data_IF_172338099514
#
_entry.id   IF_172338099514
#
_cell.length_a   1.000
_cell.length_b   1.000
_cell.length_c   1.000
_cell.angle_alpha   90.00
_cell.angle_beta   90.00
_cell.angle_gamma   90.00
#
_symmetry.space_group_name_H-M   'P 1'
#
loop_
_entity.id
_entity.type
_entity.pdbx_description
1 polymer ?
#
# COMPACT_ATOMS: atom_id res chain seq x y z
N UNK A 1 13.24 18.41 -14.53
CA UNK A 1 13.73 17.28 -15.14
C UNK A 1 12.59 15.96 -15.14
N UNK A 2 12.76 15.61 -16.09
CA UNK A 2 11.06 14.64 -16.30
C UNK A 2 11.85 12.78 -15.19
N UNK A 3 10.82 13.08 -14.04
CA UNK A 3 11.58 11.65 -13.27
C UNK A 3 11.28 11.03 -14.17
N UNK A 4 12.64 9.68 -14.31
CA UNK A 4 12.00 8.67 -15.64
C UNK A 4 11.07 7.51 -14.43
N UNK A 5 9.96 7.20 -14.21
CA UNK A 5 9.18 6.20 -13.54
C UNK A 5 10.10 5.08 -13.97
N UNK A 6 10.00 4.00 -13.21
CA UNK A 6 11.31 2.71 -14.02
C UNK A 6 9.98 1.92 -14.89
N UNK A 7 10.74 1.56 -16.17
CA UNK A 7 9.53 1.39 -17.44
C UNK A 7 9.61 -0.70 -17.00
N UNK A 8 10.17 -1.21 -16.13
CA UNK A 8 10.34 -2.30 -16.38
C UNK A 8 9.93 -2.81 -14.37
N UNK A 9 9.10 -3.76 -14.26
CA UNK A 9 8.92 -4.51 -12.85
C UNK A 9 10.42 -4.66 -11.96
N UNK A 10 11.18 -5.19 -12.98
CA UNK A 10 12.71 -5.49 -12.27
C UNK A 10 13.45 -3.94 -12.05
N UNK A 11 13.55 -2.81 -12.34
CA UNK A 11 13.75 -1.81 -12.47
C UNK A 11 13.12 -1.08 -11.16
N UNK A 12 11.20 -1.43 -11.18
CA UNK A 12 10.75 -0.79 -9.92
C UNK A 12 10.82 -1.63 -9.06
N UNK A 13 11.10 -2.87 -8.59
CA UNK A 13 11.32 -3.55 -7.47
C UNK A 13 12.78 -2.63 -6.92
N UNK A 14 13.49 -3.09 -8.17
CA UNK A 14 15.39 -2.62 -7.22
C UNK A 14 15.29 -0.98 -6.67
N UNK A 15 14.87 -0.65 -7.58
CA UNK A 15 14.31 0.95 -6.81
C UNK A 15 13.93 1.09 -5.52
N UNK A 16 13.02 0.60 -5.35
CA UNK A 16 11.97 0.51 -3.95
C UNK A 16 12.25 -0.29 -3.17
N UNK A 17 12.72 -0.88 -3.39
CA UNK A 17 13.45 -2.31 -2.10
C UNK A 17 14.56 -1.18 -1.44
N UNK A 18 15.40 -0.57 -2.48
CA UNK A 18 16.71 0.20 -1.83
C UNK A 18 15.78 1.31 -1.19
N UNK A 19 14.87 2.24 -1.58
CA UNK A 19 14.53 3.48 -0.53
C UNK A 19 14.28 2.99 0.26
N UNK A 20 15.27 4.35 1.47
CA UNK A 20 15.18 4.79 2.79
C UNK A 20 13.92 5.24 3.02
N UNK A 21 13.39 4.99 4.44
CA UNK A 21 12.33 4.78 4.78
C UNK A 21 11.80 6.51 5.02
N UNK A 22 10.84 7.23 4.34
CA UNK A 22 10.48 8.30 4.29
C UNK A 22 9.05 8.37 3.73
N UNK A 23 7.79 7.61 5.07
CA UNK A 23 6.75 7.66 4.87
C UNK A 23 6.14 8.42 3.95
N UNK A 24 5.83 9.76 4.18
CA UNK A 24 4.60 10.39 3.04
C UNK A 24 5.81 10.71 1.83
N UNK A 25 7.25 10.60 1.21
CA UNK A 25 7.61 11.18 0.46
C UNK A 25 7.90 10.48 -0.34
N UNK A 26 7.72 9.25 -0.01
CA UNK A 26 8.10 7.66 -1.04
C UNK A 26 6.59 7.10 -1.63
N UNK A 27 5.33 7.45 -0.46
CA UNK A 27 4.31 6.67 -0.93
C UNK A 27 3.43 6.91 -2.16
N UNK A 28 3.39 8.24 -2.37
CA UNK A 28 2.83 8.82 -3.56
C UNK A 28 3.62 8.15 -4.69
N UNK A 29 4.86 8.67 -5.47
CA UNK A 29 5.60 8.62 -5.93
C UNK A 29 5.64 6.92 -6.17
N UNK A 30 5.79 5.98 -5.05
CA UNK A 30 5.39 4.43 -5.85
C UNK A 30 4.04 4.27 -6.34
N UNK A 31 2.79 4.65 -6.01
CA UNK A 31 2.00 4.42 -6.32
C UNK A 31 1.82 5.05 -7.63
N UNK A 32 2.50 5.71 -8.44
CA UNK A 32 2.72 6.23 -9.69
C UNK A 32 2.92 5.47 -10.61
N UNK A 33 4.31 5.21 -9.95
CA UNK A 33 5.20 4.16 -10.78
C UNK A 33 4.36 2.70 -10.75
N UNK A 34 3.74 2.24 -9.72
CA UNK A 34 2.94 1.19 -9.91
C UNK A 34 2.27 1.17 -10.85
N UNK A 35 1.44 2.45 -11.18
CA UNK A 35 -0.06 2.31 -11.70
C UNK A 35 0.70 2.36 -13.50
N UNK A 36 1.52 2.91 -13.72
CA UNK A 36 2.63 3.23 -14.66
C UNK A 36 3.44 1.66 -15.18
N UNK A 37 3.85 1.06 -14.62
CA UNK A 37 4.05 -0.56 -14.31
C UNK A 37 3.06 -1.63 -14.76
N UNK A 38 1.41 -1.28 -13.93
CA UNK A 38 0.19 -1.70 -14.63
C UNK A 38 -0.70 -1.55 -15.85
N UNK A 39 0.05 -0.26 -16.72
CA UNK A 39 -0.12 0.19 -17.50
C UNK A 39 -2.35 0.98 -17.30
N UNK A 40 -2.01 1.16 -16.19
CA UNK A 40 -3.46 1.65 -15.54
C UNK A 40 -3.13 3.31 -15.83
N UNK A 41 -4.23 4.38 -15.76
CA UNK A 41 -4.28 5.74 -15.51
C UNK A 41 -3.84 6.12 -14.65
N UNK A 42 -3.33 7.19 -14.14
CA UNK A 42 -2.45 7.65 -12.85
C UNK A 42 -4.09 8.10 -12.05
N UNK A 43 -3.31 8.28 -10.75
CA UNK A 43 -4.14 8.68 -9.96
C UNK A 43 -4.63 10.57 -10.18
N UNK A 44 -5.95 10.87 -10.10
CA UNK A 44 -5.55 12.68 -10.59
C UNK A 44 -5.52 13.21 -8.79
N UNK A 45 -4.73 14.41 -8.86
CA UNK A 45 -4.92 15.20 -7.69
C UNK A 45 -6.55 16.20 -7.61
N UNK A 46 -7.26 15.45 -8.04
CA UNK A 46 -8.85 15.77 -8.20
C UNK A 46 -9.50 14.98 -7.81
N UNK A 47 -10.75 15.09 -6.78
CA UNK A 47 -11.19 14.27 -6.29
C UNK A 47 -12.85 14.24 -6.86
N UNK A 48 -12.91 14.90 -8.17
CA UNK A 48 -13.85 14.85 -9.05
C UNK A 48 -14.33 13.52 -9.52
N UNK A 49 -13.01 12.95 -10.32
CA UNK A 49 -13.05 11.97 -11.34
C UNK A 49 -13.04 10.89 -10.63
N UNK A 50 -12.86 10.15 -9.11
CA UNK A 50 -13.04 9.46 -8.52
C UNK A 50 -12.15 8.49 -7.96
N UNK A 51 -10.77 9.36 -8.69
CA UNK A 51 -9.39 8.43 -8.84
C UNK A 51 -8.70 9.09 -7.66
N UNK A 52 -7.98 9.23 -6.67
CA UNK A 52 -7.74 10.69 -6.26
C UNK A 52 -6.45 10.14 -5.18
N UNK A 53 -5.23 11.06 -4.93
CA UNK A 53 -4.88 10.79 -3.64
C UNK A 53 -5.36 12.00 -2.70
N UNK A 54 -4.82 11.43 -1.32
CA UNK A 54 -5.26 12.31 -0.38
C UNK A 54 -6.76 12.71 0.04
N UNK A 55 -7.60 12.01 -0.38
CA UNK A 55 -9.22 11.76 -0.56
C UNK A 55 -9.75 12.32 0.81
N UNK A 56 -10.49 13.46 0.98
CA UNK A 56 -11.04 13.51 2.55
C UNK A 56 -12.04 12.82 2.82
N UNK A 57 -12.02 12.41 4.67
CA UNK A 57 -13.27 11.70 4.98
C UNK A 57 -13.42 12.51 6.40
N UNK A 58 -14.43 12.59 6.57
CA UNK A 58 -14.63 13.27 7.85
C UNK A 58 -14.85 12.40 8.94
N UNK A 59 -13.95 12.63 10.47
CA UNK A 59 -14.08 11.60 11.33
C UNK A 59 -15.07 12.01 12.02
N UNK A 60 -16.46 10.67 11.91
CA UNK A 60 -17.69 10.44 13.13
C UNK A 60 -18.07 10.82 14.24
N UNK A 61 -18.43 12.13 14.51
CA UNK A 61 -18.77 12.66 15.94
C UNK A 61 -17.16 13.66 15.96
N UNK A 62 -16.38 13.94 15.34
CA UNK A 62 -15.59 15.12 15.40
C UNK A 62 -15.39 16.24 13.97
N UNK A 63 -15.04 16.98 14.04
CA UNK A 63 -15.10 18.37 13.42
C UNK A 63 -13.68 18.14 12.43
N UNK A 64 -12.55 17.03 12.63
CA UNK A 64 -11.44 16.68 11.82
C UNK A 64 -11.62 15.94 10.62
N UNK A 65 -10.72 15.97 9.64
CA UNK A 65 -10.84 15.41 8.57
C UNK A 65 -9.42 14.50 8.66
N UNK A 66 -9.61 13.31 8.14
CA UNK A 66 -8.45 12.64 7.74
C UNK A 66 -8.31 12.17 6.50
N UNK A 67 -7.61 11.86 5.78
CA UNK A 67 -7.13 11.90 4.33
C UNK A 67 -6.71 10.33 4.30
N UNK A 68 -7.67 9.71 3.17
CA UNK A 68 -7.12 8.30 2.42
C UNK A 68 -6.03 8.69 1.39
N UNK A 69 -4.77 7.37 1.95
CA UNK A 69 -3.90 7.65 0.68
C UNK A 69 -4.18 7.93 -1.02
N UNK A 70 -4.61 6.87 -0.99
CA UNK A 70 -4.78 6.87 -2.18
C UNK A 70 -6.18 6.02 -2.49
N UNK A 71 -6.93 6.90 -3.18
CA UNK A 71 -8.94 6.12 -3.20
C UNK A 71 -9.24 6.02 -4.50
N UNK A 72 -9.69 5.17 -4.68
CA UNK A 72 -10.88 4.87 -5.96
C UNK A 72 -12.70 4.51 -5.57
N UNK A 73 -13.00 5.25 -5.87
CA UNK A 73 -14.60 5.22 -5.96
C UNK A 73 -14.70 3.61 -6.49
N UNK A 74 -15.64 3.26 -5.54
CA UNK A 74 -16.30 2.32 -5.66
C UNK A 74 -15.18 0.77 -6.19
N UNK A 75 -13.88 0.76 -5.79
CA UNK A 75 -13.47 0.06 -6.27
C UNK A 75 -12.08 -0.46 -5.05
N UNK A 76 -11.55 0.43 -4.56
CA UNK A 76 -10.68 0.34 -3.20
C UNK A 76 -10.11 1.62 -2.63
N UNK A 77 -9.89 1.17 -1.18
CA UNK A 77 -9.39 1.99 -0.17
C UNK A 77 -7.69 1.11 -0.24
N UNK A 78 -6.63 2.17 0.01
CA UNK A 78 -5.07 2.19 -0.15
C UNK A 78 -4.92 3.17 0.60
N UNK A 79 -4.30 2.18 2.08
CA UNK A 79 -3.76 2.78 2.99
C UNK A 79 -1.98 2.23 2.63
N UNK A 80 -1.08 3.39 3.27
CA UNK A 80 0.03 3.19 2.98
C UNK A 80 0.73 3.45 4.09
N UNK A 81 2.13 2.56 4.35
CA UNK A 81 2.94 3.07 5.15
C UNK A 81 4.44 2.49 4.51
N UNK A 82 5.40 2.64 5.09
CA UNK A 82 6.92 2.65 5.43
C UNK A 82 7.91 1.65 6.55
N UNK A 83 7.47 0.64 6.43
CA UNK A 83 7.98 0.49 7.76
C UNK A 83 10.06 0.46 7.48
N UNK A 84 10.59 -0.04 8.85
CA UNK A 84 12.32 -0.48 8.75
C UNK A 84 12.33 -1.22 8.09
N UNK A 85 13.86 -1.32 6.93
CA UNK A 85 14.16 -2.37 6.86
C UNK A 85 15.07 -3.24 8.12
N UNK A 86 15.19 -4.41 7.55
CA UNK A 86 15.88 -5.35 8.74
C UNK A 86 17.48 -4.85 8.48
N UNK A 87 18.40 -4.34 9.77
CA UNK A 87 19.51 -3.78 10.24
C UNK A 87 20.28 -5.25 9.41
N UNK A 88 21.09 -5.23 8.41
CA UNK A 88 22.29 -5.63 8.70
C UNK A 88 23.06 -5.95 9.83
N UNK A 89 23.35 -6.72 10.53
CA UNK A 89 24.38 -6.69 11.27
C UNK A 89 25.80 -5.69 11.22
N UNK A 90 26.40 -5.19 11.82
CA UNK A 90 27.39 -4.52 12.35
C UNK A 90 28.90 -5.85 11.96
N UNK A 91 29.71 -5.50 11.51
CA UNK A 91 30.81 -6.91 11.34
C UNK A 91 31.56 -5.74 12.92
N UNK A 92 32.37 -7.08 13.14
CA UNK A 92 33.35 -6.55 14.96
C UNK A 92 33.99 -5.64 14.57
N UNK A 93 34.36 -5.17 13.12
CA UNK A 93 35.70 -4.33 12.84
C UNK A 93 34.34 -2.51 13.16
N UNK A 94 33.14 -2.72 12.35
CA UNK A 94 32.51 -2.28 12.34
C UNK A 94 31.83 -1.16 13.37
N UNK A 95 31.54 -2.42 14.25
CA UNK A 95 30.84 -2.18 15.48
C UNK A 95 32.05 -1.57 16.70
N UNK A 96 33.39 -2.22 16.71
CA UNK A 96 34.81 -1.57 16.99
C UNK A 96 35.07 -0.19 16.96
N UNK A 97 34.67 0.47 15.67
CA UNK A 97 34.82 1.32 14.95
C UNK A 97 33.85 2.73 15.54
N UNK A 98 32.26 2.19 15.89
CA UNK A 98 31.12 2.98 16.34
C UNK A 98 31.98 3.00 18.34
N UNK A 99 32.26 1.83 18.43
CA UNK A 99 32.43 1.96 19.79
C UNK A 99 33.30 2.79 20.71
N UNK A 100 34.75 2.64 19.30
CA UNK A 100 35.73 3.72 19.73
C UNK A 100 35.14 5.06 19.27
N UNK A 101 34.15 5.81 18.81
CA UNK A 101 33.97 6.94 17.94
C UNK A 101 34.24 7.27 17.31
N UNK A 102 35.05 6.40 16.22
CA UNK A 102 35.64 6.53 15.12
C UNK A 102 34.44 6.89 13.79
N UNK A 103 33.59 6.23 14.04
CA UNK A 103 32.24 6.27 12.98
C UNK A 103 30.98 6.55 13.66
N UNK A 104 30.20 7.38 13.21
CA UNK A 104 28.42 7.52 13.90
C UNK A 104 28.17 6.13 13.84
N UNK A 105 27.14 6.29 15.15
CA UNK A 105 26.30 4.90 15.08
C UNK A 105 24.88 5.59 14.24
N UNK A 106 24.56 5.00 13.41
CA UNK A 106 23.63 4.53 12.56
C UNK A 106 22.34 5.09 13.11
N UNK A 107 21.35 6.41 13.45
CA UNK A 107 20.00 6.37 13.98
C UNK A 107 19.18 5.54 14.07
N UNK A 108 18.92 5.47 15.16
CA UNK A 108 17.17 4.57 15.44
C UNK A 108 16.25 5.00 14.77
N UNK A 109 16.11 3.78 13.75
CA UNK A 109 14.82 4.14 12.70
C UNK A 109 13.57 4.49 14.04
N UNK A 110 12.53 5.07 14.13
CA UNK A 110 11.22 4.84 14.03
C UNK A 110 10.29 3.92 13.25
N UNK A 111 10.21 2.22 14.12
CA UNK A 111 9.08 1.51 13.66
C UNK A 111 9.49 0.21 13.25
N UNK A 112 7.82 -0.67 13.61
CA UNK A 112 8.35 -1.95 12.96
C UNK A 112 9.15 -2.26 11.85
N UNK A 113 10.21 -3.14 12.12
CA UNK A 113 11.56 -4.26 11.52
C UNK A 113 10.54 -4.88 10.95
N UNK A 114 10.75 -5.20 9.45
CA UNK A 114 10.11 -5.99 8.34
C UNK A 114 10.06 -7.27 8.53
N UNK A 115 9.21 -7.67 8.23
CA UNK A 115 9.18 -9.63 8.41
C UNK A 115 9.03 -9.88 10.17
N UNK A 116 8.88 -9.07 11.20
CA UNK A 116 8.83 -9.49 12.31
C UNK A 116 7.15 -9.62 13.13
N UNK A 117 7.18 -9.79 14.11
CA UNK A 117 5.87 -9.79 15.00
C UNK A 117 5.13 -8.78 14.89
N UNK A 118 6.11 -7.79 15.49
CA UNK A 118 5.59 -6.39 15.77
C UNK A 118 5.65 -5.47 14.03
N UNK A 119 5.89 -5.59 13.03
CA UNK A 119 5.59 -5.72 11.52
C UNK A 119 4.24 -6.07 11.04
N UNK A 120 3.85 -7.39 11.30
CA UNK A 120 2.78 -8.01 11.26
C UNK A 120 1.41 -7.09 12.04
N UNK A 121 1.78 -6.90 12.98
CA UNK A 121 0.88 -6.09 13.78
C UNK A 121 0.22 -4.35 13.58
N UNK A 122 1.60 -4.20 13.16
CA UNK A 122 1.42 -2.50 12.32
C UNK A 122 0.49 -2.94 11.12
N UNK A 123 0.70 -3.90 10.17
CA UNK A 123 -0.18 -4.36 8.94
C UNK A 123 -1.78 -4.52 9.40
N UNK A 124 -1.89 -5.15 10.17
CA UNK A 124 -3.19 -5.32 10.63
C UNK A 124 -4.10 -3.79 11.24
N UNK A 125 -2.82 -3.47 11.90
CA UNK A 125 -3.22 -1.69 12.72
C UNK A 125 -3.49 -0.77 11.22
N UNK A 126 -2.95 -0.99 10.34
CA UNK A 126 -3.26 -0.30 8.76
C UNK A 126 -4.40 -0.65 7.98
N UNK A 127 -4.57 -2.04 8.43
CA UNK A 127 -5.96 -2.51 7.55
C UNK A 127 -7.26 -2.14 8.46
N UNK A 128 -7.03 -1.92 9.93
CA UNK A 128 -8.27 -1.41 10.64
C UNK A 128 -8.39 0.35 10.37
N UNK A 129 -7.10 0.66 9.95
CA UNK A 129 -7.41 2.01 9.34
C UNK A 129 -8.02 2.47 8.13
N UNK A 130 -7.63 1.74 7.28
CA UNK A 130 -8.47 1.69 5.93
C UNK A 130 -10.19 1.12 6.33
N UNK A 131 -10.22 0.34 7.21
CA UNK A 131 -11.86 0.13 7.37
C UNK A 131 -12.12 1.77 8.15
N UNK A 132 -11.87 1.91 9.02
CA UNK A 132 -12.65 3.25 9.41
C UNK A 132 -12.43 4.25 7.94
N UNK A 133 -11.61 4.32 7.20
CA UNK A 133 -11.63 5.06 6.07
C UNK A 133 -12.91 4.46 5.17
N UNK A 134 -13.34 3.44 5.20
CA UNK A 134 -14.56 2.95 4.34
C UNK A 134 -15.70 3.67 4.85
N UNK A 135 -15.63 3.29 6.17
CA UNK A 135 -17.20 3.78 7.10
C UNK A 135 -17.16 5.21 7.76
N UNK A 136 -16.10 6.05 6.96
CA UNK A 136 -16.21 7.66 7.05
C UNK A 136 -16.55 8.17 5.22
N UNK A 137 -16.51 7.39 4.68
CA UNK A 137 -16.97 7.90 3.31
C UNK A 137 -18.47 8.15 3.11
N UNK A 138 -18.69 9.59 2.45
CA UNK A 138 -19.62 10.11 1.95
C UNK A 138 -20.78 8.94 1.78
N UNK A 139 -22.10 9.20 1.98
CA UNK A 139 -22.74 8.15 2.22
C UNK A 139 -23.18 7.80 0.45
N UNK A 140 -23.01 8.82 0.01
CA UNK A 140 -23.58 9.25 -2.08
C UNK A 140 -22.23 7.98 -2.33
N UNK A 141 -20.73 7.34 -1.34
CA UNK A 141 -20.12 6.96 -2.14
C UNK A 141 -20.23 5.45 -1.93
N UNK A 142 -19.87 4.98 -2.83
CA UNK A 142 -19.87 2.85 -2.66
C UNK A 142 -18.75 2.62 -1.50
N UNK A 143 -19.48 1.74 -0.63
CA UNK A 143 -18.16 0.66 0.01
C UNK A 143 -17.14 0.46 -1.13
N UNK A 144 -15.89 0.32 -1.37
CA UNK A 144 -15.24 -0.68 -1.75
C UNK A 144 -15.28 -1.95 -1.83
N UNK A 145 -14.73 -2.67 -3.07
CA UNK A 145 -15.11 -4.23 -2.80
C UNK A 145 -13.59 -4.37 -2.11
N UNK A 146 -12.80 -3.64 -2.48
CA UNK A 146 -11.52 -3.78 -1.57
C UNK A 146 -10.86 -2.83 -0.61
N UNK A 147 -10.17 -3.33 0.29
CA UNK A 147 -9.42 -2.45 0.79
C UNK A 147 -7.42 -2.73 0.42
N UNK A 148 -6.60 -2.05 0.21
CA UNK A 148 -5.62 -2.17 0.00
C UNK A 148 -4.19 -1.62 1.19
N UNK A 149 -3.31 -2.38 1.48
CA UNK A 149 -2.59 -1.93 2.65
C UNK A 149 -1.00 -2.24 2.17
N UNK A 150 -0.05 -0.89 1.60
CA UNK A 150 1.57 -1.11 1.39
C UNK A 150 1.70 -0.52 2.20
N UNK A 151 3.49 -1.83 2.42
CA UNK A 151 4.35 -1.20 2.54
C UNK A 151 5.14 -0.84 1.82
N UNK A 152 5.74 0.24 1.46
CA UNK A 152 6.29 1.21 0.31
C UNK A 152 7.46 0.29 0.36
N UNK A 153 7.50 -0.46 -1.03
CA UNK A 153 8.99 -1.04 -1.10
C UNK A 153 9.25 -2.50 -1.43
N UNK A 154 8.13 -2.74 -0.55
CA UNK A 154 7.90 -4.35 0.27
C UNK A 154 7.19 -5.51 0.30
N UNK A 155 5.61 -4.76 0.47
CA UNK A 155 4.87 -5.24 0.19
C UNK A 155 3.25 -4.86 0.03
N UNK A 156 2.40 -5.59 -0.89
CA UNK A 156 0.91 -5.32 -0.57
C UNK A 156 0.17 -6.00 -0.26
N UNK A 157 -1.08 -5.91 0.91
CA UNK A 157 -2.05 -6.79 1.34
C UNK A 157 -3.04 -6.44 0.75
N UNK A 158 -3.79 -7.46 0.11
CA UNK A 158 -5.22 -7.44 -0.42
C UNK A 158 -6.44 -8.18 0.47
N UNK A 159 -7.49 -7.09 0.70
CA UNK A 159 -8.82 -7.66 1.24
C UNK A 159 -9.83 -7.18 0.42
N UNK A 160 -11.24 -8.30 0.68
CA UNK A 160 -12.61 -8.03 -0.09
C UNK A 160 -13.45 -7.91 0.74
N UNK A 161 -14.52 -7.52 0.33
CA UNK A 161 -15.94 -7.68 1.10
C UNK A 161 -16.96 -7.29 -0.17
N UNK A 162 -16.95 -8.08 -0.97
CA UNK A 162 -17.88 -8.36 -2.42
C UNK A 162 -19.32 -8.43 -1.96
N UNK A 163 -19.20 -8.55 -0.46
CA UNK A 163 -21.00 -7.85 -0.47
C UNK A 163 -20.98 -6.33 -0.08
N UNK A 164 -20.25 -5.59 -0.36
CA UNK A 164 -19.95 -4.40 -0.38
C UNK A 164 -20.45 -3.61 1.20
N UNK A 165 -20.78 -4.12 2.30
CA UNK A 165 -21.58 -3.89 3.31
C UNK A 165 -20.50 -2.85 3.71
N UNK A 166 -19.44 -3.06 3.74
CA UNK A 166 -18.49 -2.23 4.43
C UNK A 166 -18.32 -2.42 5.90
N UNK A 167 -18.35 -4.09 6.31
CA UNK A 167 -18.39 -4.41 7.60
C UNK A 167 -17.10 -5.71 7.91
N UNK A 168 -16.64 -6.11 6.74
CA UNK A 168 -16.05 -7.34 7.19
C UNK A 168 -14.76 -7.68 5.58
N UNK A 169 -13.55 -7.27 5.75
CA UNK A 169 -12.90 -7.51 4.90
C UNK A 169 -12.25 -8.27 5.20
N UNK A 170 -11.86 -9.23 4.17
CA UNK A 170 -11.26 -10.67 4.02
C UNK A 170 -10.35 -10.84 3.48
N UNK A 171 -8.92 -11.40 3.50
CA UNK A 171 -8.05 -11.64 2.81
C UNK A 171 -8.09 -11.99 1.60
N UNK A 172 -7.65 -11.54 0.45
CA UNK A 172 -8.22 -12.24 -0.75
C UNK A 172 -6.70 -12.40 -1.64
N UNK A 173 -6.97 -13.35 -2.17
CA UNK A 173 -7.82 -14.32 -2.60
C UNK A 173 -7.98 -15.39 -1.35
N UNK A 174 -6.94 -15.59 -0.90
CA UNK A 174 -7.14 -16.53 0.69
C UNK A 174 -5.97 -15.83 1.27
N UNK A 175 -5.79 -16.68 2.18
CA UNK A 175 -5.36 -16.23 3.78
C UNK A 175 -3.73 -16.08 3.52
N UNK A 176 -3.12 -17.36 2.27
CA UNK A 176 -2.02 -17.70 2.08
C UNK A 176 -1.26 -16.78 1.17
N UNK A 177 -2.29 -16.00 0.22
CA UNK A 177 -1.72 -15.37 -0.90
C UNK A 177 -1.70 -13.61 -0.99
N UNK A 178 -2.78 -13.60 0.50
CA UNK A 178 -3.29 -12.11 0.86
C UNK A 178 -1.96 -11.11 0.26
N UNK A 179 -1.11 -11.14 0.97
CA UNK A 179 0.11 -10.27 0.75
C UNK A 179 1.36 -10.49 -0.44
N UNK A 180 1.35 -9.79 -0.93
CA UNK A 180 1.86 -10.00 -2.16
C UNK A 180 3.36 -8.93 -2.27
N UNK A 181 4.11 -10.18 -2.11
CA UNK A 181 5.57 -9.26 -1.74
C UNK A 181 6.43 -8.65 -3.25
N UNK A 182 6.92 -7.30 -3.17
CA UNK A 182 6.94 -6.45 -4.41
C UNK A 182 8.46 -7.67 -4.91
N UNK A 183 9.05 -8.55 -4.26
CA UNK A 183 9.60 -9.59 -5.17
C UNK A 183 9.46 -10.63 -6.11
N UNK A 184 8.05 -10.50 -6.04
CA UNK A 184 7.13 -11.05 -6.80
C UNK A 184 6.45 -10.81 -7.84
N UNK A 185 6.88 -10.34 -8.67
CA UNK A 185 7.03 -9.05 -9.98
C UNK A 185 5.83 -10.01 -10.76
N UNK A 186 5.61 -11.38 -10.84
CA UNK A 186 4.69 -12.06 -11.58
C UNK A 186 3.42 -12.07 -10.36
N UNK A 187 2.93 -12.51 -9.45
CA UNK A 187 2.18 -12.16 -8.74
C UNK A 187 1.43 -10.60 -8.53
N UNK A 188 2.66 -9.45 -8.54
CA UNK A 188 2.20 -7.92 -8.58
C UNK A 188 1.32 -7.57 -10.10
N UNK A 189 1.41 -8.56 -10.91
CA UNK A 189 0.88 -8.25 -12.35
C UNK A 189 -0.58 -8.94 -12.36
N UNK A 190 -0.35 -10.27 -11.53
CA UNK A 190 -1.80 -11.11 -11.32
C UNK A 190 -2.92 -10.87 -10.42
N UNK A 191 -2.44 -10.06 -9.16
CA UNK A 191 -3.23 -9.99 -7.86
C UNK A 191 -3.61 -8.48 -8.32
N UNK A 192 -2.83 -7.44 -8.61
CA UNK A 192 -3.12 -6.22 -8.82
C UNK A 192 -3.45 -6.01 -10.37
N UNK A 193 -3.94 -7.08 -11.03
CA UNK A 193 -4.77 -7.33 -12.33
C UNK A 193 -5.55 -5.95 -12.55
N UNK A 194 -5.89 -5.54 -13.80
CA UNK A 194 -5.94 -4.13 -14.44
C UNK A 194 -7.53 -4.19 -13.61
N UNK A 195 -8.24 -5.22 -13.55
CA UNK A 195 -9.28 -5.09 -12.71
C UNK A 195 -9.54 -4.38 -11.93
N UNK A 196 -8.57 -4.39 -10.82
CA UNK A 196 -8.70 -3.28 -9.49
C UNK A 196 -8.75 -2.22 -9.76
N UNK A 197 -7.86 -1.72 -10.48
CA UNK A 197 -6.80 -0.31 -10.71
C UNK A 197 -7.73 0.31 -12.27
N UNK A 198 -8.72 -0.38 -13.18
CA UNK A 198 -9.45 -0.23 -14.49
C UNK A 198 -10.54 0.06 -14.18
N UNK A 199 -11.39 1.67 -15.21
CA UNK A 199 -12.87 1.99 -14.77
C UNK A 199 -13.69 0.67 -15.18
N UNK A 200 -13.06 -0.91 -15.01
CA UNK A 200 -14.62 -1.16 -16.18
C UNK A 200 -15.24 -2.05 -14.94
N UNK A 201 -16.53 -1.98 -14.63
CA UNK A 201 -16.90 -2.71 -13.51
C UNK A 201 -17.76 -3.88 -13.87
N UNK A 202 -17.52 -4.07 -15.46
CA UNK A 202 -17.65 -5.46 -15.48
C UNK A 202 -16.86 -6.35 -15.03
N UNK A 203 -15.51 -6.16 -14.26
CA UNK A 203 -14.31 -7.21 -14.17
C UNK A 203 -14.19 -7.42 -13.03
N UNK A 204 -15.29 -6.62 -11.41
CA UNK A 204 -15.65 -7.30 -10.59
C UNK A 204 -16.67 -8.00 -10.64
N UNK A 205 -17.62 -8.47 -11.16
CA UNK A 205 -18.11 -9.68 -11.58
C UNK A 205 -17.43 -10.94 -12.15
N UNK A 206 -15.94 -10.94 -12.15
CA UNK A 206 -15.44 -12.28 -12.95
C UNK A 206 -14.96 -12.93 -12.08
N UNK A 207 -14.47 -12.12 -10.84
CA UNK A 207 -14.19 -12.38 -9.15
C UNK A 207 -15.41 -13.32 -8.47
N UNK A 208 -16.97 -13.05 -8.92
CA UNK A 208 -17.50 -13.80 -8.58
C UNK A 208 -17.75 -15.29 -9.12
N UNK A 209 -17.13 -15.06 -10.55
CA UNK A 209 -17.50 -16.55 -10.98
C UNK A 209 -16.81 -17.58 -11.37
N UNK A 210 -14.92 -17.26 -10.36
CA UNK A 210 -14.07 -18.11 -10.35
C UNK A 210 -14.34 -18.88 -9.46
N UNK A 211 -14.85 -18.26 -8.01
CA UNK A 211 -14.54 -19.07 -7.38
C UNK A 211 -15.94 -19.95 -6.74
N UNK A 212 -16.45 -21.20 -7.38
CA UNK A 212 -16.70 -22.23 -7.29
C UNK A 212 -16.51 -23.53 -8.23
#
# INVERSE_FOLDING_TARGET
>A
MVSTLPATPEAFIDHWTRAEANERANSQAFLLGLAHLLGVPAPSNSHADGYSFEYPVKVPGGSSTNFIDLYRRGHFVFESKQFAARREELSALETAAVQAGAIAAAAKKSGPVRDTGAWSDAMIRAKGQAERYVRSLPAEEPNPPFILVGDIGHSIEVYADFTQAGKAYLPFPDPRSFRIRLADSARLNVVLDRSLLTQDSHMIGICHAHDF
#
